data_IF_811900881074
#
_entry.id   IF_811900881074
#
_cell.length_a   1.000
_cell.length_b   1.000
_cell.length_c   1.000
_cell.angle_alpha   90.00
_cell.angle_beta   90.00
_cell.angle_gamma   90.00
#
_symmetry.space_group_name_H-M   'P 1'
#
loop_
_entity.id
_entity.type
_entity.pdbx_description
1 polymer ?
#
# COMPACT_ATOMS: atom_id res chain seq x y z
N UNK A 1 2.11 -14.46 2.85
CA UNK A 1 3.29 -15.07 1.54
C UNK A 1 2.00 -15.22 1.24
N UNK A 2 0.95 -15.98 1.07
CA UNK A 2 -0.49 -16.20 -0.12
C UNK A 2 -0.73 -14.75 -1.08
N UNK A 3 -1.10 -13.90 -0.09
CA UNK A 3 -1.60 -12.71 -0.76
C UNK A 3 -0.24 -11.50 -1.60
N UNK A 4 0.78 -12.17 -0.71
CA UNK A 4 1.83 -11.14 -1.82
C UNK A 4 2.26 -12.20 -3.13
N UNK A 5 1.98 -13.30 -2.79
CA UNK A 5 2.52 -14.02 -4.10
C UNK A 5 0.82 -13.93 -5.09
N UNK A 6 -0.13 -13.42 -4.76
CA UNK A 6 -1.07 -12.66 -5.64
C UNK A 6 -1.68 -11.83 -6.45
N UNK A 7 -0.75 -10.79 -5.10
CA UNK A 7 -0.22 -9.64 -6.11
C UNK A 7 0.58 -8.89 -6.60
N UNK A 8 1.97 -9.95 -6.72
CA UNK A 8 3.11 -9.93 -7.49
C UNK A 8 2.31 -10.48 -9.27
N UNK A 9 1.69 -11.99 -9.12
CA UNK A 9 0.83 -12.19 -10.13
C UNK A 9 -0.23 -11.07 -11.14
N UNK A 10 -1.06 -10.48 -9.81
CA UNK A 10 -1.62 -9.09 -10.39
C UNK A 10 -0.94 -8.08 -11.39
N UNK A 11 0.39 -8.16 -11.00
CA UNK A 11 1.23 -6.99 -10.63
C UNK A 11 2.27 -7.53 -12.22
N UNK A 12 2.25 -9.00 -12.89
CA UNK A 12 3.16 -9.57 -13.68
C UNK A 12 4.40 -9.36 -13.60
N UNK A 13 4.96 -9.68 -12.42
CA UNK A 13 6.07 -9.28 -11.68
C UNK A 13 6.78 -10.72 -11.84
N UNK A 14 6.69 -11.69 -13.02
CA UNK A 14 6.67 -13.32 -12.46
C UNK A 14 8.30 -13.16 -12.21
N UNK A 15 9.31 -12.19 -12.57
CA UNK A 15 11.04 -12.18 -11.46
C UNK A 15 10.71 -12.91 -10.40
N UNK A 16 10.05 -11.21 -9.66
CA UNK A 16 9.63 -10.92 -7.81
C UNK A 16 8.68 -12.15 -7.37
N UNK A 17 8.05 -13.10 -8.17
CA UNK A 17 7.66 -14.35 -7.48
C UNK A 17 8.88 -15.65 -7.63
N UNK A 18 9.00 -15.83 -8.75
CA UNK A 18 10.75 -16.45 -8.81
C UNK A 18 11.24 -16.64 -7.88
N UNK A 19 11.66 -15.26 -7.43
CA UNK A 19 12.81 -14.71 -5.99
C UNK A 19 12.33 -14.98 -4.99
N UNK A 20 10.98 -14.85 -4.47
CA UNK A 20 9.73 -15.28 -3.59
C UNK A 20 9.70 -16.69 -3.12
N UNK A 21 9.39 -16.85 -4.51
CA UNK A 21 9.67 -18.38 -4.32
C UNK A 21 11.04 -19.41 -3.63
N UNK A 22 11.98 -18.48 -4.58
CA UNK A 22 13.17 -19.45 -4.44
C UNK A 22 13.88 -19.04 -3.21
N UNK A 23 13.61 -17.80 -2.42
CA UNK A 23 13.97 -17.36 -1.06
C UNK A 23 13.12 -18.07 0.19
N UNK A 24 11.97 -18.47 -0.56
CA UNK A 24 11.00 -19.39 0.81
C UNK A 24 11.80 -20.72 0.49
N UNK A 25 12.30 -21.35 -0.66
CA UNK A 25 12.54 -22.69 -0.89
C UNK A 25 13.68 -22.99 -0.01
N UNK A 26 14.81 -22.08 -0.21
CA UNK A 26 16.12 -21.92 0.22
C UNK A 26 17.12 -22.76 -1.43
N UNK A 27 16.32 -22.36 -1.95
CA UNK A 27 16.92 -23.11 -3.25
C UNK A 27 16.63 -22.04 -5.07
N UNK A 28 17.55 -22.12 -5.86
CA UNK A 28 17.11 -21.60 -7.09
C UNK A 28 16.84 -22.57 -7.96
N UNK A 29 15.13 -23.08 -8.67
CA UNK A 29 14.55 -23.30 -9.03
C UNK A 29 14.15 -22.50 -10.86
N UNK A 30 14.45 -23.09 -11.67
CA UNK A 30 14.46 -22.89 -13.21
C UNK A 30 12.92 -22.60 -13.27
N UNK A 31 12.44 -22.00 -13.27
CA UNK A 31 10.58 -22.33 -13.35
C UNK A 31 10.41 -21.60 -15.02
N UNK A 32 9.90 -22.59 -15.87
CA UNK A 32 9.48 -22.18 -17.31
C UNK A 32 8.13 -21.32 -17.60
N UNK A 33 7.96 -19.85 -17.90
CA UNK A 33 7.53 -18.96 -18.50
C UNK A 33 5.60 -19.15 -19.07
N UNK A 34 5.90 -20.74 -19.31
CA UNK A 34 4.45 -20.96 -19.71
C UNK A 34 3.73 -21.50 -18.86
N UNK A 35 4.11 -22.12 -17.75
CA UNK A 35 3.62 -22.75 -16.80
C UNK A 35 3.31 -21.83 -15.24
N UNK A 36 4.41 -20.75 -15.33
CA UNK A 36 4.21 -19.49 -14.38
C UNK A 36 2.98 -18.91 -14.86
N UNK A 37 2.58 -18.82 -16.08
CA UNK A 37 1.59 -17.91 -16.61
C UNK A 37 0.37 -18.60 -16.33
N UNK A 38 0.37 -19.98 -16.60
CA UNK A 38 -1.17 -21.08 -15.99
C UNK A 38 -1.41 -20.73 -14.49
N UNK A 39 -0.44 -20.83 -14.03
CA UNK A 39 -0.18 -20.49 -12.76
C UNK A 39 -0.74 -19.23 -11.91
N UNK A 40 -0.28 -18.03 -13.16
CA UNK A 40 -0.58 -16.67 -12.71
C UNK A 40 -2.57 -16.56 -13.04
N UNK A 41 -2.60 -17.25 -13.65
CA UNK A 41 -4.58 -17.17 -14.34
C UNK A 41 -5.32 -17.68 -13.46
N UNK A 42 -4.69 -19.29 -12.65
CA UNK A 42 -5.39 -19.91 -11.54
C UNK A 42 -5.75 -19.07 -10.43
N UNK A 43 -4.28 -18.86 -10.06
CA UNK A 43 -4.50 -18.08 -8.36
C UNK A 43 -4.61 -16.56 -8.53
N UNK A 44 -4.48 -15.90 -9.41
CA UNK A 44 -5.33 -14.55 -9.58
C UNK A 44 -7.03 -14.48 -10.11
N UNK A 45 -7.38 -15.53 -10.94
CA UNK A 45 -8.85 -15.46 -11.64
C UNK A 45 -10.05 -17.01 -11.04
N UNK A 46 -8.85 -18.10 -10.17
CA UNK A 46 -10.06 -18.88 -9.25
C UNK A 46 -9.98 -18.66 -7.79
N UNK A 47 -8.49 -18.38 -7.19
CA UNK A 47 -7.86 -18.65 -5.78
C UNK A 47 -8.23 -17.16 -5.37
N UNK A 48 -7.49 -16.41 -5.54
CA UNK A 48 -6.95 -15.16 -4.57
C UNK A 48 -7.61 -13.90 -5.96
N UNK A 49 -8.78 -14.20 -6.43
CA UNK A 49 -9.73 -12.64 -7.26
C UNK A 49 -9.06 -11.77 -6.72
N UNK A 50 -9.22 -10.49 -7.41
CA UNK A 50 -8.61 -9.16 -7.36
C UNK A 50 -9.70 -8.63 -6.09
N UNK A 51 -10.58 -9.05 -6.23
CA UNK A 51 -11.89 -8.29 -5.32
C UNK A 51 -11.49 -8.78 -4.02
N UNK A 52 -11.32 -10.79 -3.81
CA UNK A 52 -10.56 -11.01 -2.46
C UNK A 52 -9.80 -10.66 -1.89
N UNK A 53 -8.35 -10.11 -2.42
CA UNK A 53 -6.71 -9.77 -2.71
C UNK A 53 -7.30 -8.37 -1.81
N UNK A 54 -8.50 -7.50 -2.72
CA UNK A 54 -8.51 -5.91 -2.46
C UNK A 54 -9.23 -5.46 -0.90
N UNK A 55 -10.18 -6.21 -1.04
CA UNK A 55 -11.28 -6.24 0.68
C UNK A 55 -10.26 -7.07 1.72
N UNK A 56 -9.41 -8.31 1.81
CA UNK A 56 -8.52 -8.44 2.34
C UNK A 56 -7.05 -7.52 2.90
N UNK A 57 -7.32 -6.93 1.89
CA UNK A 57 -5.42 -6.04 2.00
C UNK A 57 -5.83 -4.85 3.09
N UNK A 58 -7.00 -4.51 2.80
CA UNK A 58 -7.27 -3.28 4.53
C UNK A 58 -7.46 -4.10 5.67
N UNK A 59 -7.58 -5.37 5.82
CA UNK A 59 -7.29 -6.03 6.96
C UNK A 59 -5.78 -6.69 7.64
N UNK A 60 -5.00 -6.32 6.57
CA UNK A 60 -3.49 -6.74 6.83
C UNK A 60 -2.86 -5.51 7.36
N UNK A 61 -2.48 -6.05 9.17
CA UNK A 61 -1.82 -4.70 9.71
C UNK A 61 -0.70 -3.88 9.03
N UNK A 62 -0.40 -2.86 9.39
CA UNK A 62 0.49 -1.75 8.92
C UNK A 62 1.73 -2.45 9.61
N UNK A 63 2.99 -1.95 8.64
CA UNK A 63 3.91 -2.02 9.16
C UNK A 63 4.02 -1.32 10.56
N UNK A 64 4.65 -1.39 11.39
CA UNK A 64 5.28 -0.84 12.61
C UNK A 64 6.75 -0.64 12.45
N UNK A 65 7.17 0.89 12.74
CA UNK A 65 8.08 1.40 12.35
C UNK A 65 8.72 1.20 10.96
N UNK A 66 8.07 1.41 10.10
CA UNK A 66 8.27 1.17 8.63
C UNK A 66 9.17 2.29 8.52
N UNK A 67 10.66 1.75 8.05
CA UNK A 67 11.92 2.44 7.79
C UNK A 67 12.81 1.80 6.10
N UNK A 68 13.50 2.60 5.65
CA UNK A 68 14.54 1.98 4.22
C UNK A 68 15.30 0.69 4.58
N UNK A 69 15.46 0.50 5.65
CA UNK A 69 16.33 -0.46 5.99
C UNK A 69 16.05 -2.24 6.13
N UNK A 70 14.30 -2.02 6.51
CA UNK A 70 13.63 -3.20 6.58
C UNK A 70 13.44 -4.06 4.99
N UNK A 71 14.24 -5.18 4.81
CA UNK A 71 14.23 -5.90 4.01
C UNK A 71 13.05 -6.11 3.85
N UNK A 72 12.48 -7.08 1.88
CA UNK A 72 11.91 -7.61 1.92
C UNK A 72 10.52 -7.36 1.40
N UNK A 73 9.36 -7.82 1.17
CA UNK A 73 8.68 -7.35 0.68
C UNK A 73 7.05 -6.87 1.63
N UNK A 74 6.83 -5.85 1.96
CA UNK A 74 6.07 -5.37 2.91
C UNK A 74 4.25 -5.43 2.48
N UNK A 75 3.29 -5.56 3.21
CA UNK A 75 2.19 -4.38 2.89
C UNK A 75 2.16 -3.58 2.13
N UNK A 76 3.00 -2.40 2.79
CA UNK A 76 3.30 -1.37 2.24
C UNK A 76 3.13 -1.08 0.41
N UNK A 77 3.94 -2.14 -0.14
CA UNK A 77 4.56 -2.69 -1.61
C UNK A 77 3.13 -3.03 -2.10
N UNK A 78 2.01 -4.21 -1.50
CA UNK A 78 1.48 -4.64 -2.05
C UNK A 78 0.13 -3.29 -2.02
N UNK A 79 -0.37 -2.73 -1.08
CA UNK A 79 -0.91 -1.42 -1.39
C UNK A 79 -1.00 -0.02 -2.09
N UNK A 80 0.34 0.19 -2.38
CA UNK A 80 1.21 0.67 -3.61
C UNK A 80 0.52 0.08 -4.95
N UNK A 81 0.84 -0.89 -5.00
CA UNK A 81 0.31 -1.72 -6.36
C UNK A 81 -0.82 -1.97 -6.27
N UNK A 82 -2.25 -1.91 -5.49
CA UNK A 82 -3.44 -2.71 -5.55
C UNK A 82 -4.61 -1.02 -5.98
N UNK A 83 -3.01 0.10 -5.33
CA UNK A 83 -3.97 1.57 -5.52
C UNK A 83 -3.27 2.05 -7.43
N UNK A 84 -2.04 1.30 -7.73
CA UNK A 84 -1.90 1.83 -9.17
C UNK A 84 -2.70 0.73 -10.07
N UNK A 85 -3.02 -0.05 -9.96
CA UNK A 85 -3.96 -0.81 -10.53
C UNK A 85 -5.64 -0.15 -10.59
N UNK A 86 -6.36 0.57 -9.48
CA UNK A 86 -7.08 1.31 -9.37
C UNK A 86 -8.35 0.01 -8.65
N UNK A 87 -7.85 -1.17 -8.28
CA UNK A 87 -8.62 -2.10 -7.66
C UNK A 87 -9.30 -1.59 -6.18
N UNK A 88 -8.95 -0.83 -5.45
CA UNK A 88 -9.70 -0.55 -4.17
C UNK A 88 -10.82 0.52 -4.74
N UNK A 89 -10.56 1.17 -5.86
CA UNK A 89 -11.67 2.24 -6.51
C UNK A 89 -13.12 1.08 -7.34
N UNK A 90 -12.17 0.13 -7.91
CA UNK A 90 -13.01 -0.73 -8.77
C UNK A 90 -13.87 -1.17 -8.12
N UNK A 91 -13.45 -1.93 -6.61
CA UNK A 91 -14.32 -2.89 -5.65
C UNK A 91 -14.67 -2.00 -4.62
N UNK A 92 -14.86 -0.93 -4.87
CA UNK A 92 -15.59 0.02 -3.98
C UNK A 92 -15.04 -0.66 -2.47
N UNK A 93 -13.88 -0.62 -1.80
CA UNK A 93 -13.16 -0.96 -0.79
C UNK A 93 -12.50 0.86 -0.26
N UNK A 94 -12.37 0.95 0.77
CA UNK A 94 -11.94 2.44 1.69
C UNK A 94 -10.76 1.56 2.10
N UNK A 95 -9.55 2.60 1.70
CA UNK A 95 -8.18 2.28 1.93
C UNK A 95 -7.73 3.36 3.21
N UNK A 96 -8.39 4.64 3.27
CA UNK A 96 -7.73 5.70 3.96
C UNK A 96 -7.04 5.30 5.23
N UNK A 97 -8.03 4.77 5.91
CA UNK A 97 -7.20 4.64 7.57
C UNK A 97 -6.00 3.75 7.42
N UNK A 98 -5.71 2.62 6.84
CA UNK A 98 -5.06 1.65 6.71
C UNK A 98 -3.55 2.83 6.30
N UNK A 99 -3.68 3.53 5.07
CA UNK A 99 -3.09 4.52 4.82
C UNK A 99 -2.10 5.30 5.63
N UNK A 100 -3.14 6.05 6.59
CA UNK A 100 -2.74 7.04 7.69
C UNK A 100 -2.89 6.16 8.59
N UNK A 101 -3.00 5.70 9.07
CA UNK A 101 -1.90 4.30 9.85
C UNK A 101 -0.30 4.08 9.18
N UNK A 102 -0.71 4.00 8.70
CA UNK A 102 0.70 3.42 7.60
C UNK A 102 1.97 4.84 7.82
N UNK A 103 1.32 5.59 7.06
CA UNK A 103 2.02 6.96 7.51
C UNK A 103 2.61 7.37 9.17
N UNK A 104 1.38 7.04 9.73
CA UNK A 104 1.82 7.54 11.41
C UNK A 104 2.90 6.21 12.01
N UNK A 105 2.62 4.98 11.51
CA UNK A 105 3.62 4.44 11.85
C UNK A 105 5.25 4.17 10.77
N UNK A 106 5.75 5.52 9.95
CA UNK A 106 6.82 5.01 9.52
C UNK A 106 7.71 6.09 10.53
N UNK A 107 8.58 5.93 10.12
CA UNK A 107 10.17 6.46 11.25
C UNK A 107 11.08 6.67 9.85
N UNK A 108 11.88 7.52 10.23
CA UNK A 108 13.34 7.75 9.59
C UNK A 108 14.08 6.30 10.09
N UNK A 109 14.84 6.14 8.33
CA UNK A 109 15.49 6.87 7.78
C UNK A 109 13.98 6.64 6.59
N UNK A 110 13.35 6.90 5.98
CA UNK A 110 12.27 7.15 4.95
C UNK A 110 11.97 6.12 4.02
N UNK A 111 10.92 5.14 4.40
CA UNK A 111 10.95 3.97 3.35
C UNK A 111 11.13 4.29 1.73
N UNK A 112 12.13 3.97 0.67
CA UNK A 112 11.41 5.01 -0.49
C UNK A 112 9.80 4.48 -1.40
N UNK A 113 9.23 3.35 -0.95
CA UNK A 113 7.34 3.65 -1.66
C UNK A 113 6.86 4.16 -0.86
N UNK A 114 7.35 5.03 0.27
CA UNK A 114 6.20 5.91 0.97
C UNK A 114 5.50 7.07 -0.03
N UNK A 115 7.10 7.77 -0.90
CA UNK A 115 6.06 9.04 -1.65
C UNK A 115 5.78 8.66 -2.45
N UNK A 116 5.51 7.55 -3.88
CA UNK A 116 5.19 7.11 -4.45
C UNK A 116 3.78 6.58 -4.28
N UNK A 117 3.65 5.61 -2.88
CA UNK A 117 2.47 5.30 -2.27
C UNK A 117 1.20 6.87 -2.19
N UNK A 118 1.80 7.43 -1.48
CA UNK A 118 1.23 8.72 -1.32
C UNK A 118 0.37 9.75 -2.47
N UNK A 119 1.51 9.94 -3.66
CA UNK A 119 1.12 9.97 -4.63
C UNK A 119 0.24 9.42 -5.77
N UNK A 120 0.26 7.86 -5.30
CA UNK A 120 -0.98 7.13 -6.05
C UNK A 120 -2.05 7.45 -5.47
N UNK A 121 -1.90 7.69 -4.52
CA UNK A 121 -3.27 7.56 -3.29
C UNK A 121 -4.16 8.76 -4.01
N UNK A 122 -2.84 9.99 -3.33
CA UNK A 122 -3.85 11.27 -3.88
C UNK A 122 -4.54 11.35 -5.20
N UNK A 123 -3.95 10.67 -6.71
CA UNK A 123 -4.50 10.33 -7.86
C UNK A 123 -5.58 9.41 -7.53
N UNK A 124 -5.64 8.49 -7.11
CA UNK A 124 -6.63 7.65 -6.77
C UNK A 124 -7.81 8.20 -6.20
N UNK A 125 -7.63 9.58 -5.87
CA UNK A 125 -9.09 10.25 -5.19
C UNK A 125 -9.34 11.73 -6.54
N UNK A 126 -8.52 12.10 -6.96
CA UNK A 126 -8.78 13.09 -7.91
C UNK A 126 -9.22 12.90 -8.90
N UNK A 127 -8.53 11.98 -9.48
CA UNK A 127 -8.83 11.30 -11.45
C UNK A 127 -9.77 10.50 -11.35
N UNK A 128 -11.19 10.95 -11.41
CA UNK A 128 -12.46 9.87 -11.96
C UNK A 128 -12.00 8.61 -13.01
N UNK A 129 -12.18 7.76 -12.43
CA UNK A 129 -12.46 6.54 -13.66
C UNK A 129 -13.53 6.85 -14.73
N UNK A 130 -13.10 6.65 -15.67
CA UNK A 130 -14.04 6.94 -16.88
C UNK A 130 -15.13 6.25 -17.44
N UNK A 131 -15.10 4.59 -16.20
CA UNK A 131 -16.17 3.44 -16.71
C UNK A 131 -17.29 3.59 -15.11
N UNK A 132 -17.05 3.83 -14.05
CA UNK A 132 -17.65 4.31 -12.83
C UNK A 132 -18.37 5.45 -12.41
N UNK A 133 -19.72 5.79 -12.10
CA UNK A 133 -20.53 6.31 -11.82
C UNK A 133 -19.43 7.54 -10.43
N UNK A 134 -19.51 8.96 -10.30
CA UNK A 134 -18.74 9.26 -9.02
C UNK A 134 -19.15 8.94 -7.55
N UNK A 135 -18.30 7.84 -7.28
CA UNK A 135 -18.14 7.40 -6.05
C UNK A 135 -16.42 7.72 -5.47
N UNK A 136 -16.49 8.89 -4.88
CA UNK A 136 -14.56 8.81 -4.49
C UNK A 136 -14.61 7.79 -3.73
N UNK A 137 -14.70 6.47 -3.45
CA UNK A 137 -14.59 5.57 -2.39
C UNK A 137 -13.60 5.90 -1.80
N UNK A 138 -12.16 6.71 -1.75
CA UNK A 138 -10.95 7.12 -1.52
C UNK A 138 -11.59 8.19 -0.89
N UNK A 139 -11.50 8.43 0.63
CA UNK A 139 -11.44 10.08 1.08
C UNK A 139 -10.27 10.82 1.43
N UNK A 140 -10.18 11.65 1.55
CA UNK A 140 -9.07 12.46 2.02
C UNK A 140 -8.94 12.46 3.24
N UNK A 141 -7.64 12.24 3.56
CA UNK A 141 -7.34 12.58 5.09
C UNK A 141 -8.03 13.82 5.40
N UNK A 142 -9.16 13.92 6.71
CA UNK A 142 -9.43 15.05 7.41
C UNK A 142 -8.63 16.05 8.22
N UNK A 143 -9.11 17.10 8.26
CA UNK A 143 -7.95 18.42 8.77
C UNK A 143 -7.55 17.49 10.45
N UNK A 144 -8.51 17.55 11.21
CA UNK A 144 -8.23 16.67 12.24
C UNK A 144 -7.17 15.74 12.77
N UNK A 145 -7.69 14.97 12.00
CA UNK A 145 -6.33 13.89 11.99
C UNK A 145 -4.81 13.85 11.47
N UNK A 146 -4.74 15.51 10.75
CA UNK A 146 -3.65 16.16 10.47
C UNK A 146 -3.31 16.82 11.77
N UNK A 147 -4.42 17.44 12.08
CA UNK A 147 -3.99 18.53 13.15
C UNK A 147 -3.49 17.51 14.38
N UNK A 148 -3.97 15.89 14.50
CA UNK A 148 -3.58 15.46 15.83
C UNK A 148 -2.23 14.91 15.77
N UNK A 149 -2.20 14.52 14.33
CA UNK A 149 -0.31 14.03 14.42
C UNK A 149 0.67 15.73 14.53
N UNK A 150 0.41 16.74 14.39
CA UNK A 150 0.92 18.05 14.30
C UNK A 150 1.00 18.80 15.84
N UNK A 151 -0.01 18.37 16.68
CA UNK A 151 0.14 18.68 17.79
C UNK A 151 0.64 18.05 18.85
N UNK A 152 0.53 16.68 18.89
CA UNK A 152 1.19 15.64 19.69
C UNK A 152 2.69 15.97 19.42
N UNK A 153 2.97 16.82 18.95
CA UNK A 153 4.70 16.78 18.78
C UNK A 153 4.96 17.83 19.84
N UNK A 154 4.14 19.09 19.92
CA UNK A 154 4.22 20.02 20.88
C UNK A 154 3.87 20.02 22.25
N UNK A 155 3.02 18.88 22.49
CA UNK A 155 2.65 18.61 23.75
C UNK A 155 3.07 16.92 24.51
N UNK A 156 4.54 16.95 25.11
CA UNK A 156 4.90 16.20 25.48
C UNK A 156 4.57 15.36 26.92
N UNK A 157 3.15 14.65 26.45
CA UNK A 157 2.22 14.04 28.12
C UNK A 157 1.94 12.70 27.54
N UNK A 158 2.58 12.14 28.75
CA UNK A 158 2.69 10.74 28.64
C UNK A 158 1.48 9.86 27.78
N UNK A 159 1.83 8.70 27.05
CA UNK A 159 1.30 7.33 26.68
C UNK A 159 0.46 7.48 25.17
N UNK A 160 0.57 8.23 24.38
CA UNK A 160 -0.01 8.57 23.10
C UNK A 160 1.26 8.13 22.62
N UNK A 161 1.37 6.89 21.24
CA UNK A 161 2.37 7.05 20.04
C UNK A 161 2.50 8.77 19.35
N UNK A 162 3.70 9.01 19.95
CA UNK A 162 4.50 10.33 19.51
C UNK A 162 4.43 10.49 17.93
N UNK A 163 3.84 10.84 17.14
CA UNK A 163 3.70 10.60 15.66
C UNK A 163 5.33 11.23 15.04
N UNK A 164 6.28 10.31 14.18
CA UNK A 164 7.35 10.89 14.54
C UNK A 164 7.09 11.82 13.09
N UNK A 165 8.68 12.67 13.08
CA UNK A 165 8.80 13.40 12.53
C UNK A 165 8.83 13.58 10.93
N UNK A 166 9.18 11.84 10.53
CA UNK A 166 8.80 11.28 9.28
C UNK A 166 7.68 11.42 8.77
N UNK A 167 6.54 10.91 10.12
CA UNK A 167 4.99 10.93 9.56
C UNK A 167 4.84 12.56 9.15
N UNK A 168 5.13 13.51 10.20
CA UNK A 168 4.84 14.50 9.94
C UNK A 168 5.22 15.41 8.51
N UNK A 169 6.54 14.90 8.19
CA UNK A 169 7.19 15.36 6.97
C UNK A 169 6.53 14.56 5.49
N UNK A 170 6.11 13.30 5.62
CA UNK A 170 5.08 12.91 4.95
C UNK A 170 3.35 12.98 4.81
N UNK A 171 2.82 14.31 5.65
CA UNK A 171 1.46 14.58 5.55
C UNK A 171 1.66 15.90 5.40
N UNK A 172 3.00 16.30 5.23
CA UNK A 172 3.15 17.46 4.70
C UNK A 172 3.47 17.21 3.28
N UNK A 173 3.94 16.80 2.60
CA UNK A 173 3.98 16.14 1.47
C UNK A 173 3.02 15.78 0.99
N UNK A 174 2.11 15.23 1.63
CA UNK A 174 0.51 14.50 0.88
C UNK A 174 -0.14 15.81 0.71
N UNK A 175 -0.22 16.81 1.25
CA UNK A 175 -0.73 18.36 1.45
C UNK A 175 -0.92 19.16 0.49
N UNK A 176 0.89 19.03 0.06
CA UNK A 176 1.56 19.69 -1.03
C UNK A 176 0.92 19.16 -2.23
N UNK A 177 0.96 17.59 -2.48
CA UNK A 177 0.90 17.27 -3.46
C UNK A 177 -1.15 17.25 -4.12
N UNK A 178 -2.01 17.34 -2.72
CA UNK A 178 -3.02 17.05 -3.10
C UNK A 178 -3.55 18.72 -3.50
N UNK A 179 -2.91 19.42 -3.08
CA UNK A 179 -3.12 21.11 -3.52
C UNK A 179 -2.50 21.28 -4.74
N UNK A 180 -1.73 21.08 -5.46
CA UNK A 180 -0.96 21.09 -6.72
C UNK A 180 -1.82 20.53 -7.65
N UNK A 181 -2.78 19.67 -7.50
CA UNK A 181 -3.25 19.62 -8.60
C UNK A 181 -5.06 19.20 -8.89
#
# INVERSE_FOLDING_TARGET
>A
MLLLMAIHFHSNQLSAICELVCSTLGMKVPIRSNNMTRMKQIFTQEIFTEQVVTSHAVKVPVTVNLNANIPGFLPVHCIHQLLKSRAFTKHKVPIKDWIYSQICSSVAPLHPVLPALVEVYVNSMLVPSSKVPQEHTNTPISEDEMRSVFQTSASQSQGTVIPSLTSQLLLLYYILIYDDV
#
